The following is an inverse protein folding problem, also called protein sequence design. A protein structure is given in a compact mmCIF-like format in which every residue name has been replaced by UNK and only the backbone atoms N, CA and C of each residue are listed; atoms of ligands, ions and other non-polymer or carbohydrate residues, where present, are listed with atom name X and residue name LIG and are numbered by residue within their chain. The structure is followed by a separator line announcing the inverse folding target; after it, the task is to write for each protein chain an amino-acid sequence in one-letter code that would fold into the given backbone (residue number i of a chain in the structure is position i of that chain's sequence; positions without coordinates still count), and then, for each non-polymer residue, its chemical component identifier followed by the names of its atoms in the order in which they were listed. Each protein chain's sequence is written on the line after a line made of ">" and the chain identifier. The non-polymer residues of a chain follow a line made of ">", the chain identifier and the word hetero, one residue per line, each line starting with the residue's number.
data_IF_070086152250
#
_entry.id   IF_070086152250
#
_cell.length_a   1.000
_cell.length_b   1.000
_cell.length_c   1.000
_cell.angle_alpha   90.00
_cell.angle_beta   90.00
_cell.angle_gamma   90.00
#
_symmetry.space_group_name_H-M   'P 1'
#
loop_
_entity.id
_entity.type
_entity.pdbx_description
1 polymer ?
#
# COMPACT_ATOMS: atom_id res chain seq x y z
N UNK A 1 18.80 -17.44 -2.90
CA UNK A 1 17.49 -17.48 -3.39
C UNK A 1 17.25 -17.21 -5.23
N UNK A 2 16.41 -17.94 -5.48
CA UNK A 2 16.43 -18.04 -7.23
C UNK A 2 15.83 -16.24 -7.39
N UNK A 3 16.32 -16.33 -8.85
CA UNK A 3 15.90 -15.19 -9.83
C UNK A 3 14.08 -15.28 -9.38
N UNK A 4 13.52 -14.07 -9.50
CA UNK A 4 11.81 -13.97 -9.93
C UNK A 4 11.72 -14.25 -11.50
N UNK A 5 10.83 -14.77 -11.90
CA UNK A 5 10.38 -15.22 -13.44
C UNK A 5 10.20 -14.05 -13.54
N UNK A 6 10.23 -13.48 -15.12
CA UNK A 6 9.64 -12.29 -15.92
C UNK A 6 8.71 -12.71 -16.33
N UNK A 7 7.50 -11.56 -16.30
CA UNK A 7 6.47 -11.47 -16.61
C UNK A 7 6.52 -10.08 -17.67
N UNK A 8 6.61 -10.60 -19.13
CA UNK A 8 7.08 -9.09 -19.80
C UNK A 8 6.28 -8.65 -20.63
N UNK A 9 5.28 -9.39 -20.73
CA UNK A 9 3.59 -8.63 -21.61
C UNK A 9 2.49 -9.37 -20.92
N UNK A 10 1.23 -8.73 -21.63
CA UNK A 10 -0.37 -9.83 -21.33
C UNK A 10 -0.49 -10.94 -22.96
N UNK A 11 0.31 -10.38 -23.50
CA UNK A 11 0.46 -11.80 -24.32
C UNK A 11 0.96 -13.36 -23.69
N UNK A 12 2.45 -12.97 -23.44
CA UNK A 12 2.94 -14.22 -22.48
C UNK A 12 1.88 -14.37 -21.22
N UNK A 13 1.06 -13.72 -20.61
CA UNK A 13 -0.02 -14.05 -19.57
C UNK A 13 -0.69 -15.33 -20.27
N UNK A 14 -1.36 -14.95 -21.25
CA UNK A 14 -2.34 -15.30 -22.01
C UNK A 14 -1.76 -17.01 -22.46
N UNK A 15 -0.56 -16.81 -23.05
CA UNK A 15 -0.05 -18.03 -23.33
C UNK A 15 0.12 -19.19 -22.41
N UNK A 16 0.76 -18.63 -21.66
CA UNK A 16 1.10 -19.28 -19.78
C UNK A 16 -0.29 -19.79 -19.34
N UNK A 17 -1.49 -19.21 -19.97
CA UNK A 17 -2.80 -19.65 -18.82
C UNK A 17 -3.11 -20.38 -20.33
N UNK A 18 -2.81 -20.77 -21.84
CA UNK A 18 -3.68 -21.43 -22.67
C UNK A 18 -4.59 -20.56 -23.49
N UNK A 19 -4.44 -19.30 -23.15
CA UNK A 19 -5.89 -18.65 -23.82
C UNK A 19 -5.18 -17.99 -24.90
N UNK A 20 -5.86 -17.30 -25.75
CA UNK A 20 -6.10 -17.01 -27.17
C UNK A 20 -5.75 -15.05 -26.57
N UNK A 21 -4.97 -14.66 -27.38
CA UNK A 21 -4.79 -13.20 -27.12
C UNK A 21 -5.61 -12.72 -28.05
N UNK A 22 -6.53 -11.35 -27.38
CA UNK A 22 -6.98 -11.06 -28.31
C UNK A 22 -6.82 -9.30 -28.59
N UNK A 23 -6.01 -9.23 -27.33
CA UNK A 23 -5.83 -7.61 -27.23
C UNK A 23 -3.97 -7.29 -26.78
N UNK A 24 -3.13 -7.02 -27.47
CA UNK A 24 -1.55 -7.40 -26.70
C UNK A 24 -1.15 -6.50 -25.50
N UNK A 25 -3.06 -5.86 -25.24
CA UNK A 25 -1.89 -4.76 -24.34
C UNK A 25 -3.18 -5.15 -22.85
N UNK A 26 -4.09 -5.59 -22.74
CA UNK A 26 -5.04 -6.05 -21.97
C UNK A 26 -5.71 -7.65 -22.06
N UNK A 27 -6.32 -8.04 -20.98
CA UNK A 27 -6.55 -9.48 -21.09
C UNK A 27 -7.46 -9.41 -19.67
N UNK A 28 -8.77 -10.00 -19.38
CA UNK A 28 -9.44 -10.07 -18.55
C UNK A 28 -9.92 -11.97 -18.94
N UNK A 29 -9.37 -12.82 -17.80
CA UNK A 29 -9.38 -14.59 -18.23
C UNK A 29 -9.70 -14.64 -16.40
N UNK A 30 -11.12 -15.71 -16.50
CA UNK A 30 -11.47 -16.49 -15.93
C UNK A 30 -10.18 -17.47 -15.39
N UNK A 31 -9.57 -17.53 -14.22
CA UNK A 31 -8.26 -18.13 -13.45
C UNK A 31 -9.06 -19.84 -13.65
N UNK A 32 -10.12 -20.04 -13.27
CA UNK A 32 -10.62 -21.20 -13.37
C UNK A 32 -10.30 -22.38 -14.56
N UNK A 33 -10.72 -21.46 -16.06
CA UNK A 33 -10.28 -21.80 -17.03
C UNK A 33 -8.61 -22.12 -17.85
N UNK A 34 -8.41 -21.52 -16.76
CA UNK A 34 -6.91 -21.45 -17.14
C UNK A 34 -5.75 -22.46 -16.96
N UNK A 35 -4.82 -23.00 -17.86
CA UNK A 35 -3.58 -23.77 -17.18
C UNK A 35 -3.55 -23.44 -15.73
N UNK A 36 -2.47 -24.76 -15.08
CA UNK A 36 -2.32 -24.09 -14.02
C UNK A 36 -0.85 -23.79 -13.85
N UNK A 37 -0.74 -22.69 -12.81
CA UNK A 37 1.14 -21.69 -13.12
C UNK A 37 2.00 -22.67 -12.06
N UNK A 38 3.17 -22.36 -11.91
CA UNK A 38 3.87 -22.67 -11.49
C UNK A 38 4.20 -22.21 -10.05
N UNK A 39 4.57 -22.53 -9.04
CA UNK A 39 4.86 -21.67 -7.72
C UNK A 39 5.49 -21.40 -7.73
N UNK A 40 6.20 -20.34 -7.57
CA UNK A 40 7.45 -19.38 -7.78
C UNK A 40 7.30 -17.45 -7.37
N UNK A 41 8.40 -16.96 -7.60
CA UNK A 41 8.37 -15.61 -7.24
C UNK A 41 8.18 -14.82 -8.84
N UNK A 42 7.44 -14.02 -9.02
CA UNK A 42 8.06 -13.45 -10.12
C UNK A 42 7.89 -12.17 -9.75
N UNK A 43 7.96 -11.02 -10.92
CA UNK A 43 7.91 -9.80 -11.57
C UNK A 43 7.49 -9.22 -12.65
N UNK A 44 7.04 -8.41 -12.73
CA UNK A 44 6.26 -8.12 -13.75
C UNK A 44 6.05 -6.70 -14.67
N UNK A 45 6.03 -6.74 -15.99
CA UNK A 45 6.35 -5.24 -16.34
C UNK A 45 4.70 -4.96 -16.56
N UNK A 46 3.51 -5.33 -16.13
CA UNK A 46 2.17 -5.59 -16.59
C UNK A 46 1.51 -5.27 -15.28
N UNK A 47 0.57 -4.36 -15.01
CA UNK A 47 -0.63 -4.03 -13.91
C UNK A 47 -1.05 -5.49 -13.95
N UNK A 48 -1.05 -6.03 -12.64
CA UNK A 48 -1.78 -7.40 -12.91
C UNK A 48 -3.08 -7.68 -11.14
N UNK A 49 -4.64 -7.13 -11.43
CA UNK A 49 -5.42 -7.25 -10.45
C UNK A 49 -5.85 -8.81 -10.53
N UNK A 50 -5.78 -9.57 -9.17
CA UNK A 50 -6.70 -11.06 -8.95
C UNK A 50 -7.91 -10.42 -8.47
N UNK A 51 -8.84 -11.06 -8.34
CA UNK A 51 -10.56 -11.54 -7.38
C UNK A 51 -10.04 -13.03 -7.53
N UNK A 52 -10.24 -12.99 -6.44
CA UNK A 52 -10.12 -14.33 -5.93
C UNK A 52 -11.43 -14.67 -5.09
N UNK A 53 -12.00 -15.88 -5.51
CA UNK A 53 -14.24 -16.24 -5.25
C UNK A 53 -13.97 -17.06 -4.13
N UNK A 54 -12.98 -17.71 -3.60
CA UNK A 54 -12.47 -18.79 -2.85
C UNK A 54 -11.88 -18.41 -1.20
N UNK A 55 -12.55 -19.32 -0.19
CA UNK A 55 -11.69 -19.00 1.11
C UNK A 55 -10.32 -19.50 0.36
N UNK A 56 -8.85 -19.00 -0.19
CA UNK A 56 -7.75 -18.99 -0.13
C UNK A 56 -7.52 -19.89 0.98
N UNK A 57 -7.35 -21.68 1.33
CA UNK A 57 -6.73 -22.36 1.88
C UNK A 57 -5.58 -21.41 2.74
N UNK A 58 -5.21 -21.55 3.99
CA UNK A 58 -3.90 -20.53 4.62
C UNK A 58 -2.81 -19.91 3.69
N UNK A 59 -3.51 -18.82 3.31
CA UNK A 59 -2.19 -18.27 2.83
C UNK A 59 -1.08 -17.89 3.86
N UNK A 60 0.22 -18.45 4.42
CA UNK A 60 0.17 -17.88 5.88
C UNK A 60 1.36 -17.41 5.20
N UNK A 61 0.57 -15.75 5.33
CA UNK A 61 1.81 -14.45 5.70
C UNK A 61 1.23 -14.16 7.00
N UNK A 62 2.60 -14.34 7.99
CA UNK A 62 2.30 -13.70 9.30
C UNK A 62 1.67 -14.56 10.16
N UNK A 63 1.67 -13.94 11.66
CA UNK A 63 1.10 -15.07 12.48
C UNK A 63 -0.38 -14.03 12.94
N UNK A 64 -1.27 -13.31 11.68
CA UNK A 64 -2.46 -13.61 11.99
C UNK A 64 -3.94 -13.79 10.67
N UNK A 65 -4.51 -14.88 11.32
CA UNK A 65 -5.53 -15.26 11.04
C UNK A 65 -6.83 -13.92 9.71
N UNK A 66 -6.48 -14.05 8.50
CA UNK A 66 -7.66 -13.04 8.72
C UNK A 66 -9.11 -13.99 7.56
N UNK A 67 -10.05 -13.52 7.92
CA UNK A 67 -11.32 -14.21 7.96
C UNK A 67 -11.43 -13.40 5.98
N UNK A 68 -11.39 -14.11 5.30
CA UNK A 68 -11.77 -14.06 3.98
C UNK A 68 -13.05 -14.83 3.77
N UNK A 69 -14.05 -14.40 3.94
CA UNK A 69 -15.40 -14.85 3.82
C UNK A 69 -16.10 -14.30 2.28
N UNK A 70 -15.62 -13.68 1.88
CA UNK A 70 -16.67 -13.08 0.07
C UNK A 70 -16.18 -13.04 -0.84
N UNK A 71 -14.78 -12.38 -0.59
CA UNK A 71 -13.74 -12.19 -2.21
C UNK A 71 -12.53 -11.05 -1.86
N UNK A 72 -11.70 -11.23 -2.31
CA UNK A 72 -9.97 -10.61 -2.03
C UNK A 72 -10.32 -10.32 -3.73
N UNK A 73 -9.36 -8.64 -3.56
CA UNK A 73 -8.81 -8.51 -4.50
C UNK A 73 -7.64 -7.62 -4.17
N UNK A 74 -6.44 -8.40 -5.09
CA UNK A 74 -5.02 -8.20 -5.02
C UNK A 74 -4.69 -7.31 -6.27
N UNK A 75 -3.61 -6.12 -5.84
CA UNK A 75 -3.22 -5.13 -6.92
C UNK A 75 -2.14 -5.43 -6.57
N UNK A 76 -1.20 -5.68 -8.20
CA UNK A 76 -0.09 -5.60 -8.22
C UNK A 76 0.66 -4.69 -9.25
N UNK A 77 1.31 -3.58 -9.22
CA UNK A 77 1.99 -2.78 -10.26
C UNK A 77 3.23 -3.37 -10.73
N UNK A 78 3.86 -2.81 -12.18
CA UNK A 78 4.86 -2.76 -12.61
C UNK A 78 6.28 -2.58 -11.78
N UNK A 79 7.19 -3.82 -11.95
CA UNK A 79 8.44 -3.89 -11.05
C UNK A 79 8.16 -4.44 -9.60
N UNK A 80 7.39 -4.86 -9.21
CA UNK A 80 6.81 -5.31 -7.48
C UNK A 80 6.32 -6.93 -7.62
N UNK A 81 7.62 -7.74 -7.04
CA UNK A 81 7.82 -9.41 -7.23
C UNK A 81 7.08 -9.08 -5.79
N UNK A 82 6.47 -10.68 -6.25
CA UNK A 82 5.35 -11.07 -5.93
C UNK A 82 4.68 -12.90 -6.38
N UNK A 83 4.56 -13.54 -5.83
CA UNK A 83 4.05 -14.99 -5.15
C UNK A 83 4.50 -15.67 -4.44
N UNK A 84 4.91 -17.02 -4.90
CA UNK A 84 5.62 -17.71 -3.37
C UNK A 84 6.57 -18.19 -3.41
N UNK A 85 7.67 -18.69 -2.69
CA UNK A 85 8.78 -19.82 -2.56
C UNK A 85 8.73 -20.59 -3.78
N UNK A 86 9.73 -20.99 -4.72
CA UNK A 86 9.55 -21.38 -5.64
C UNK A 86 9.63 -23.08 -4.98
N UNK A 87 8.48 -24.03 -6.09
CA UNK A 87 8.58 -24.96 -5.68
C UNK A 87 8.13 -25.84 -7.05
N UNK A 88 8.30 -27.22 -7.04
CA UNK A 88 8.13 -27.52 -8.33
C UNK A 88 6.39 -27.57 -8.44
N UNK A 89 5.52 -27.50 -7.34
CA UNK A 89 3.91 -27.69 -7.19
C UNK A 89 3.31 -26.54 -8.80
N UNK A 90 2.16 -27.19 -8.87
CA UNK A 90 1.70 -26.30 -10.04
C UNK A 90 0.19 -26.32 -9.41
N UNK A 91 -0.06 -24.67 -9.29
CA UNK A 91 -1.34 -23.82 -8.31
C UNK A 91 -2.32 -24.01 -9.57
N UNK A 92 -3.56 -24.33 -9.20
CA UNK A 92 -4.56 -23.97 -10.33
C UNK A 92 -5.47 -22.63 -10.10
N UNK A 93 -4.88 -21.63 -10.28
CA UNK A 93 -5.79 -20.57 -9.94
C UNK A 93 -7.20 -20.51 -10.12
N UNK A 94 -7.86 -19.69 -9.30
CA UNK A 94 -9.55 -19.69 -9.10
C UNK A 94 -10.11 -17.85 -9.51
N UNK A 95 -11.20 -17.59 -9.75
CA UNK A 95 -11.77 -16.61 -9.52
C UNK A 95 -11.21 -15.33 -11.00
N UNK A 96 -10.78 -14.39 -10.83
CA UNK A 96 -10.85 -13.63 -12.36
C UNK A 96 -9.44 -12.53 -11.65
N UNK A 97 -9.05 -12.80 -13.53
CA UNK A 97 -7.57 -11.75 -13.50
C UNK A 97 -7.81 -10.23 -14.51
N UNK A 98 -7.37 -9.21 -13.84
CA UNK A 98 -7.19 -8.51 -15.08
C UNK A 98 -5.49 -8.26 -15.20
N UNK A 99 -5.05 -7.41 -16.57
CA UNK A 99 -3.85 -7.49 -16.53
C UNK A 99 -3.98 -6.38 -17.72
N UNK A 100 -3.15 -5.54 -17.11
CA UNK A 100 -2.90 -4.58 -18.62
C UNK A 100 -1.48 -3.67 -18.81
N UNK A 101 -0.95 -3.60 -19.49
CA UNK A 101 -0.13 -2.62 -19.85
C UNK A 101 0.21 -1.65 -19.98
N UNK A 102 1.46 -1.12 -19.49
CA UNK A 102 1.33 0.53 -19.21
C UNK A 102 1.20 0.85 -20.31
N UNK A 103 1.34 0.81 -21.55
CA UNK A 103 1.50 1.79 -22.65
C UNK A 103 -0.65 1.51 -23.08
N UNK A 104 -1.23 0.54 -22.56
CA UNK A 104 -2.70 1.20 -22.65
C UNK A 104 -3.56 2.16 -22.12
N UNK A 105 -2.45 2.67 -20.88
CA UNK A 105 -3.51 3.93 -20.19
C UNK A 105 -1.95 5.48 -20.53
N UNK A 106 -1.04 5.13 -21.30
CA UNK A 106 -0.10 6.20 -21.38
C UNK A 106 -1.01 6.87 -22.40
N UNK A 107 -0.49 8.26 -22.04
CA UNK A 107 -1.32 9.86 -22.57
C UNK A 107 -2.78 9.36 -22.35
N UNK A 108 -3.66 8.78 -21.17
CA UNK A 108 -4.79 9.11 -20.76
C UNK A 108 -4.88 9.72 -19.68
N UNK A 109 -6.05 9.97 -19.23
CA UNK A 109 -6.51 10.46 -17.30
C UNK A 109 -5.87 9.67 -16.53
N UNK A 110 -5.98 8.36 -16.96
CA UNK A 110 -5.63 7.22 -16.24
C UNK A 110 -4.39 7.01 -15.95
N UNK A 111 -3.81 7.22 -17.32
CA UNK A 111 -2.09 7.04 -16.94
C UNK A 111 -1.34 8.32 -16.44
N UNK A 112 -2.11 9.26 -16.36
CA UNK A 112 -1.34 10.29 -15.34
C UNK A 112 -1.70 10.47 -13.74
N UNK A 113 -2.89 9.64 -13.47
CA UNK A 113 -3.41 9.14 -12.14
C UNK A 113 -3.09 8.10 -11.77
N UNK A 114 -2.49 7.21 -12.01
CA UNK A 114 -2.32 5.89 -12.02
C UNK A 114 -1.93 5.99 -10.41
N UNK A 115 -0.64 6.40 -10.47
CA UNK A 115 -0.02 6.49 -9.18
C UNK A 115 -0.09 6.85 -7.85
N UNK A 116 -1.72 7.72 -7.82
CA UNK A 116 -2.73 8.39 -6.92
C UNK A 116 -3.35 6.93 -6.46
N UNK A 117 -3.45 5.87 -7.12
CA UNK A 117 -4.24 4.32 -6.62
C UNK A 117 -2.94 3.81 -5.92
N UNK A 118 -3.10 4.34 -4.33
CA UNK A 118 -1.95 3.78 -3.38
C UNK A 118 -2.29 2.40 -2.98
N UNK A 119 -3.11 1.24 -3.55
CA UNK A 119 -3.18 -0.02 -2.96
C UNK A 119 -2.53 -0.54 -4.38
N UNK A 120 -1.70 -0.16 -5.31
CA UNK A 120 -0.47 -0.97 -6.13
C UNK A 120 0.95 -0.86 -5.59
N UNK A 121 0.93 -0.13 -4.35
CA UNK A 121 2.03 -0.10 -3.28
C UNK A 121 1.71 -0.63 -2.26
N UNK A 122 0.70 -1.74 -1.79
CA UNK A 122 0.36 -2.58 -0.63
C UNK A 122 0.80 -3.34 -0.63
N UNK A 123 1.18 -3.96 0.87
CA UNK A 123 1.49 -5.87 0.49
C UNK A 123 0.37 -6.46 0.42
N UNK A 124 0.67 -7.78 0.26
CA UNK A 124 -0.46 -8.63 -0.58
C UNK A 124 -0.96 -9.08 0.71
N UNK A 125 -0.88 -9.08 1.66
CA UNK A 125 -1.16 -8.68 3.19
C UNK A 125 -2.27 -7.75 3.63
N UNK A 126 -2.39 -7.07 2.90
CA UNK A 126 -3.52 -5.54 2.89
C UNK A 126 -4.34 -5.66 2.20
N UNK A 127 -4.52 -7.02 1.08
CA UNK A 127 -5.78 -7.05 0.01
C UNK A 127 -6.63 -6.56 0.48
N UNK A 128 -7.57 -6.16 -0.58
CA UNK A 128 -9.24 -5.14 -0.09
C UNK A 128 -10.13 -6.80 -0.21
N UNK A 129 -10.64 -7.01 1.03
CA UNK A 129 -11.81 -7.78 1.40
C UNK A 129 -13.42 -7.16 0.65
N UNK A 130 -14.03 -7.65 -0.37
CA UNK A 130 -15.02 -6.87 -0.75
C UNK A 130 -16.23 -8.02 -0.42
N UNK A 131 -17.51 -7.35 -0.24
CA UNK A 131 -18.66 -7.74 -0.24
C UNK A 131 -19.28 -8.36 -1.23
N UNK A 132 -20.21 -9.27 -1.55
CA UNK A 132 -20.66 -9.86 -2.76
C UNK A 132 -21.73 -8.91 -3.55
N UNK A 133 -22.17 -7.61 -2.97
CA UNK A 133 -22.96 -6.54 -3.80
C UNK A 133 -21.21 -5.78 -4.42
N UNK A 134 -20.42 -5.59 -3.74
CA UNK A 134 -19.23 -5.00 -4.04
C UNK A 134 -18.50 -5.99 -5.30
N UNK A 135 -18.41 -6.94 -5.61
CA UNK A 135 -18.11 -8.18 -6.11
C UNK A 135 -18.61 -8.30 -7.87
N UNK A 136 -20.26 -8.14 -7.22
CA UNK A 136 -20.72 -7.78 -8.68
C UNK A 136 -20.50 -6.61 -9.37
N UNK A 137 -19.94 -5.77 -8.58
CA UNK A 137 -19.62 -3.92 -9.80
C UNK A 137 -18.39 -4.13 -10.21
N UNK A 138 -17.32 -4.97 -9.61
CA UNK A 138 -15.87 -5.43 -10.32
C UNK A 138 -15.95 -5.98 -11.21
N UNK A 139 -17.22 -7.36 -11.36
CA UNK A 139 -16.98 -8.13 -12.13
C UNK A 139 -18.22 -7.68 -13.21
N UNK A 140 -18.81 -6.54 -13.29
CA UNK A 140 -19.66 -5.69 -14.11
C UNK A 140 -18.62 -4.88 -15.19
N UNK A 141 -17.79 -4.81 -14.64
CA UNK A 141 -16.58 -3.50 -15.10
C UNK A 141 -15.87 -4.88 -15.52
N UNK A 142 -15.08 -5.97 -15.21
CA UNK A 142 -14.51 -6.89 -15.94
C UNK A 142 -15.33 -7.28 -17.04
N UNK A 143 -16.77 -7.68 -17.04
CA UNK A 143 -16.94 -8.08 -18.18
C UNK A 143 -17.53 -6.94 -19.52
N UNK A 144 -17.60 -5.61 -19.29
CA UNK A 144 -17.47 -4.93 -20.10
C UNK A 144 -16.19 -4.77 -21.02
N UNK A 145 -15.07 -4.96 -20.29
CA UNK A 145 -14.12 -5.12 -21.09
C UNK A 145 -13.92 -5.95 -21.63
N UNK A 146 -14.29 -7.07 -21.52
CA UNK A 146 -14.10 -8.45 -22.09
C UNK A 146 -15.04 -8.33 -23.04
N UNK A 147 -16.66 -7.94 -23.00
CA UNK A 147 -17.21 -7.57 -24.20
C UNK A 147 -16.67 -6.65 -25.05
N UNK A 148 -16.11 -5.33 -24.95
CA UNK A 148 -15.25 -4.85 -26.01
C UNK A 148 -13.71 -5.61 -26.85
N UNK A 149 -13.39 -6.62 -25.81
CA UNK A 149 -12.09 -7.52 -26.69
C UNK A 149 -12.62 -8.81 -27.43
N UNK A 150 -14.32 -8.90 -27.15
CA UNK A 150 -14.56 -9.94 -28.11
C UNK A 150 -15.50 -9.60 -29.47
N UNK A 151 -15.63 -8.43 -29.63
CA UNK A 151 -15.64 -7.46 -30.89
C UNK A 151 -14.51 -6.80 -31.51
N UNK A 152 -14.80 -6.32 -32.96
CA UNK A 152 -13.73 -6.23 -33.81
C UNK A 152 -13.21 -4.55 -33.11
N UNK A 153 -11.46 -4.56 -32.95
CA UNK A 153 -11.18 -3.30 -32.09
C UNK A 153 -11.58 -1.91 -33.06
N UNK A 154 -11.79 -1.26 -32.51
CA UNK A 154 -12.04 0.36 -33.49
C UNK A 154 -11.55 1.55 -32.59
N UNK A 155 -11.95 2.95 -32.96
CA UNK A 155 -11.22 3.90 -32.59
C UNK A 155 -11.66 4.10 -31.36
N UNK A 156 -12.50 3.44 -30.61
CA UNK A 156 -13.48 3.74 -29.35
C UNK A 156 -12.88 2.63 -28.80
N UNK A 157 -12.50 1.48 -28.99
CA UNK A 157 -12.54 0.49 -27.87
C UNK A 157 -11.27 1.05 -26.68
N UNK A 158 -10.12 1.63 -27.13
CA UNK A 158 -9.26 1.59 -26.20
C UNK A 158 -10.01 2.87 -25.21
N UNK A 159 -10.65 3.80 -25.64
CA UNK A 159 -11.62 4.28 -24.83
C UNK A 159 -12.27 3.70 -23.83
N UNK A 160 -13.08 2.89 -23.63
CA UNK A 160 -14.04 2.29 -23.20
C UNK A 160 -13.38 1.27 -22.25
N UNK A 161 -12.17 0.47 -22.96
CA UNK A 161 -11.70 -0.55 -21.78
C UNK A 161 -11.00 0.54 -21.15
N UNK A 162 -10.21 1.33 -21.31
CA UNK A 162 -9.58 2.39 -20.19
C UNK A 162 -10.48 3.02 -19.31
N UNK A 163 -11.67 3.54 -19.71
CA UNK A 163 -12.71 4.16 -18.94
C UNK A 163 -13.13 2.94 -17.70
N UNK A 164 -13.42 1.98 -18.28
CA UNK A 164 -13.86 0.92 -17.69
C UNK A 164 -13.11 -0.03 -16.33
N UNK A 165 -11.49 0.84 -16.61
CA UNK A 165 -10.57 0.08 -15.74
C UNK A 165 -10.42 1.14 -14.79
N UNK A 166 -10.52 2.62 -14.97
CA UNK A 166 -10.52 3.54 -14.22
C UNK A 166 -11.83 3.24 -13.62
N UNK A 167 -13.43 3.06 -13.86
CA UNK A 167 -13.98 2.99 -12.98
C UNK A 167 -13.93 1.71 -12.00
N UNK A 168 -13.20 0.89 -12.39
CA UNK A 168 -13.17 -0.32 -11.51
C UNK A 168 -11.81 0.60 -10.37
N UNK A 169 -10.94 1.17 -10.68
CA UNK A 169 -9.92 1.54 -9.55
C UNK A 169 -10.99 2.24 -8.75
N UNK A 170 -11.76 3.10 -9.08
CA UNK A 170 -12.18 4.59 -7.98
C UNK A 170 -13.32 3.51 -7.43
N UNK A 171 -14.28 2.33 -8.00
CA UNK A 171 -14.93 1.86 -6.90
C UNK A 171 -13.73 0.70 -5.94
N UNK A 172 -12.49 0.62 -6.49
CA UNK A 172 -11.90 -0.14 -4.99
C UNK A 172 -11.19 0.98 -4.34
N UNK A 173 -10.92 2.11 -4.56
CA UNK A 173 -10.55 3.20 -3.56
C UNK A 173 -11.90 3.35 -2.75
N UNK A 174 -12.95 3.54 -2.96
CA UNK A 174 -14.12 3.30 -1.82
C UNK A 174 -14.76 1.83 -1.25
N UNK A 175 -14.00 1.02 -1.81
CA UNK A 175 -14.03 -0.10 -0.71
C UNK A 175 -13.02 -0.31 -0.12
N UNK A 176 -11.65 0.29 -0.40
CA UNK A 176 -10.48 0.08 0.59
C UNK A 176 -11.11 1.31 1.73
N UNK A 177 -11.95 2.82 1.41
CA UNK A 177 -12.68 3.48 2.50
C UNK A 177 -13.38 2.80 3.12
N UNK A 178 -13.99 1.70 2.61
CA UNK A 178 -15.30 0.91 3.77
C UNK A 178 -14.33 0.51 4.76
N UNK A 179 -13.40 -0.24 4.24
CA UNK A 179 -12.67 -1.34 4.64
C UNK A 179 -11.35 -0.64 6.00
N UNK A 180 -11.44 0.40 6.09
CA UNK A 180 -10.43 1.37 7.01
C UNK A 180 -11.47 1.58 7.88
N UNK A 181 -12.90 2.34 7.21
CA UNK A 181 -14.35 1.81 8.56
C UNK A 181 -14.26 0.80 9.39
N UNK A 182 -14.82 -0.23 8.72
CA UNK A 182 -15.25 -1.33 9.22
C UNK A 182 -14.09 -2.09 10.29
N UNK A 183 -13.20 -1.88 9.89
CA UNK A 183 -12.13 -2.23 10.95
C UNK A 183 -11.38 -1.77 11.71
N UNK A 184 -12.03 -0.56 12.19
CA UNK A 184 -11.66 -0.01 13.28
C UNK A 184 -10.85 -0.30 14.64
N UNK A 185 -11.58 -1.73 15.19
CA UNK A 185 -10.44 -2.49 16.08
C UNK A 185 -8.73 -2.33 15.82
N UNK A 186 -9.46 -2.99 14.74
CA UNK A 186 -7.51 -3.53 14.44
C UNK A 186 -6.98 -2.05 14.18
N UNK A 187 -7.61 -1.31 13.66
CA UNK A 187 -6.82 -0.08 13.32
C UNK A 187 -6.26 0.75 14.36
N UNK A 188 -7.07 0.50 15.22
CA UNK A 188 -6.88 0.96 16.91
C UNK A 188 -5.83 0.11 17.81
N UNK A 189 -5.64 -0.94 17.44
CA UNK A 189 -4.37 -1.92 17.53
C UNK A 189 -3.08 -1.04 17.16
N UNK A 190 -3.44 -0.89 15.89
CA UNK A 190 -2.58 -0.51 15.12
C UNK A 190 -1.57 0.55 15.57
N UNK A 191 -2.16 2.15 15.77
CA UNK A 191 -2.19 3.08 16.48
C UNK A 191 -2.08 3.12 17.51
N UNK A 192 -2.36 2.34 18.77
CA UNK A 192 -1.85 1.96 20.07
C UNK A 192 -0.63 1.59 19.58
N UNK A 193 -0.37 0.34 18.94
CA UNK A 193 1.18 -0.02 18.95
C UNK A 193 2.34 0.77 18.29
N UNK A 194 1.94 1.61 16.78
CA UNK A 194 2.99 2.86 16.85
C UNK A 194 2.69 3.55 17.95
N UNK A 195 2.12 4.04 18.88
CA UNK A 195 2.04 5.06 19.88
C UNK A 195 3.52 4.11 21.08
N UNK A 196 3.17 3.04 21.53
CA UNK A 196 4.26 2.52 22.06
C UNK A 196 5.32 2.31 21.40
N UNK A 197 5.15 2.41 20.22
CA UNK A 197 6.95 2.09 19.37
C UNK A 197 7.14 3.32 18.99
N UNK A 198 6.51 4.57 19.19
CA UNK A 198 7.64 5.66 19.30
C UNK A 198 8.16 6.18 20.66
N UNK A 199 7.18 6.02 21.55
CA UNK A 199 7.28 6.25 23.00
C UNK A 199 8.70 5.45 23.53
N UNK A 200 8.52 4.09 23.15
CA UNK A 200 10.12 2.90 23.31
C UNK A 200 10.90 3.89 22.60
N UNK A 201 11.05 3.82 21.41
CA UNK A 201 12.23 4.93 20.35
C UNK A 201 12.69 6.27 21.12
N UNK A 202 11.80 6.95 21.58
CA UNK A 202 11.96 8.42 22.05
C UNK A 202 13.11 8.00 23.46
N UNK A 203 13.04 7.30 24.26
CA UNK A 203 13.09 6.59 25.11
C UNK A 203 14.53 6.08 25.08
N UNK A 204 14.86 5.39 24.27
CA UNK A 204 16.07 4.52 23.99
C UNK A 204 17.03 5.59 23.08
N UNK A 205 18.33 5.08 23.50
CA UNK A 205 19.69 5.67 22.83
C UNK A 205 19.45 5.96 21.40
N UNK A 206 18.13 4.94 20.48
CA UNK A 206 17.91 5.39 19.03
C UNK A 206 17.90 6.33 18.56
N UNK A 207 16.79 7.38 19.15
CA UNK A 207 16.66 8.94 18.96
C UNK A 207 18.24 9.55 18.48
N UNK A 208 19.01 9.28 19.41
CA UNK A 208 20.35 9.81 19.55
C UNK A 208 21.20 9.93 18.46
N UNK A 209 21.24 8.28 18.18
CA UNK A 209 22.52 7.85 17.26
C UNK A 209 21.52 8.11 16.01
N UNK A 210 20.32 7.36 15.96
CA UNK A 210 19.81 7.13 14.44
C UNK A 210 18.86 8.45 14.26
N UNK A 211 18.53 9.24 14.94
CA UNK A 211 17.86 10.22 14.76
C UNK A 211 16.52 9.83 15.15
N UNK A 212 15.54 10.71 13.92
CA UNK A 212 14.16 10.40 13.97
C UNK A 212 13.51 8.96 13.18
N UNK A 213 13.04 8.42 13.79
CA UNK A 213 12.59 6.98 13.31
C UNK A 213 11.78 7.69 11.82
N UNK A 214 12.07 6.62 10.85
CA UNK A 214 10.95 6.92 9.39
C UNK A 214 10.08 6.07 9.55
N UNK A 215 9.06 6.41 8.71
CA UNK A 215 7.34 6.15 7.98
C UNK A 215 8.26 4.33 7.83
N UNK A 216 9.14 4.00 7.16
CA UNK A 216 9.09 2.78 6.73
C UNK A 216 9.63 1.93 8.04
N UNK A 217 10.40 2.47 8.80
CA UNK A 217 11.20 1.66 9.79
C UNK A 217 9.74 1.35 10.90
N UNK A 218 8.62 2.62 11.23
CA UNK A 218 7.52 2.30 12.10
C UNK A 218 6.63 1.28 11.18
N UNK A 219 6.59 1.60 10.04
CA UNK A 219 5.35 0.46 9.16
C UNK A 219 6.09 -0.72 9.06
N UNK A 220 7.28 -1.24 8.92
CA UNK A 220 8.48 -2.48 9.00
C UNK A 220 7.65 -3.43 10.75
N UNK A 221 8.26 -2.19 11.56
CA UNK A 221 7.99 -3.13 12.91
C UNK A 221 6.39 -3.39 13.22
N UNK A 222 5.73 -3.38 12.42
CA UNK A 222 4.18 -2.85 12.78
C UNK A 222 3.69 -4.22 11.43
N UNK A 223 4.70 -5.02 10.92
CA UNK A 223 4.14 -5.78 9.67
C UNK A 223 3.26 -4.82 8.63
N UNK A 224 3.45 -3.65 7.91
CA UNK A 224 2.91 -3.01 7.40
C UNK A 224 4.11 -2.61 6.13
N UNK A 225 2.59 -2.44 4.74
CA UNK A 225 3.56 -1.67 3.75
C UNK A 225 4.13 -0.27 4.15
N UNK A 226 4.76 0.41 3.84
CA UNK A 226 4.96 2.26 4.32
C UNK A 226 3.80 2.61 4.01
N UNK A 227 3.16 2.52 2.86
CA UNK A 227 1.86 3.46 2.19
C UNK A 227 0.84 2.78 3.22
N UNK A 228 0.09 1.85 3.05
CA UNK A 228 -0.88 1.19 3.66
C UNK A 228 -0.48 1.71 5.27
N UNK A 229 0.48 1.51 5.88
CA UNK A 229 0.56 2.49 7.50
C UNK A 229 0.41 3.90 7.20
N UNK A 230 1.05 4.83 5.99
CA UNK A 230 0.72 6.01 6.31
C UNK A 230 -0.64 6.29 5.49
N UNK A 231 -1.32 5.26 4.70
CA UNK A 231 -3.02 5.70 4.45
C UNK A 231 -4.33 5.61 6.13
N UNK A 232 -3.43 4.32 6.60
CA UNK A 232 -4.32 4.11 8.02
C UNK A 232 -3.77 5.45 9.05
N UNK A 233 -2.81 5.82 9.61
CA UNK A 233 -2.31 7.03 10.22
C UNK A 233 -3.28 7.99 9.60
N UNK A 234 -3.06 8.44 8.89
CA UNK A 234 -3.47 9.71 8.24
C UNK A 234 -5.60 9.78 8.36
N UNK A 235 -5.72 8.54 7.99
CA UNK A 235 -7.32 8.37 8.07
C UNK A 235 -7.62 8.51 9.93
N UNK A 236 -7.14 7.90 10.20
CA UNK A 236 -7.29 7.65 11.75
C UNK A 236 -6.79 8.77 12.77
N UNK A 237 -5.97 9.80 11.86
CA UNK A 237 -5.87 10.70 13.08
C UNK A 237 -6.00 12.02 12.52
N UNK A 238 -6.13 12.16 11.25
CA UNK A 238 -5.99 13.29 9.89
C UNK A 238 -4.84 14.19 9.40
N UNK A 239 -4.07 13.49 10.02
CA UNK A 239 -2.19 13.78 9.97
C UNK A 239 -1.41 12.83 9.11
N UNK A 240 -0.64 12.97 8.67
CA UNK A 240 0.62 11.95 8.10
C UNK A 240 1.22 11.31 9.13
N UNK A 241 1.83 10.04 8.90
CA UNK A 241 2.46 9.34 9.84
C UNK A 241 4.00 10.27 9.89
N UNK A 242 4.65 10.70 9.14
CA UNK A 242 5.46 11.71 8.93
C UNK A 242 5.40 13.03 10.28
N UNK A 243 4.10 13.50 9.65
CA UNK A 243 3.70 14.58 10.95
C UNK A 243 3.33 14.04 12.47
N UNK A 244 2.61 12.74 12.48
CA UNK A 244 2.70 12.81 13.94
C UNK A 244 4.00 11.71 14.73
N UNK A 245 4.86 11.78 14.03
CA UNK A 245 6.41 11.38 14.52
C UNK A 245 6.36 12.68 14.60
N UNK A 246 6.48 13.90 14.14
CA UNK A 246 7.29 15.28 14.14
C UNK A 246 6.55 15.66 15.77
N UNK A 247 5.16 15.71 15.58
CA UNK A 247 4.52 16.10 16.78
C UNK A 247 4.59 15.49 18.36
N UNK A 248 4.78 13.73 18.02
CA UNK A 248 5.40 13.35 19.57
C UNK A 248 6.46 13.86 19.48
N UNK A 249 7.23 13.98 18.42
CA UNK A 249 9.14 14.43 18.70
C UNK A 249 9.02 16.16 19.85
N UNK A 250 7.73 17.18 19.06
CA UNK A 250 7.88 17.96 19.63
C UNK A 250 7.17 17.95 21.27
N UNK A 251 6.35 17.39 21.73
CA UNK A 251 6.33 16.30 22.97
C UNK A 251 7.10 16.30 23.94
N UNK A 252 7.37 15.44 23.72
CA UNK A 252 9.44 14.89 23.80
C UNK A 252 9.96 16.30 24.51
N UNK A 253 10.04 17.09 23.10
CA UNK A 253 11.05 18.10 23.55
C UNK A 253 10.66 19.48 24.48
N UNK A 254 8.86 19.56 24.27
CA UNK A 254 8.56 20.28 25.13
C UNK A 254 8.58 19.91 27.17
N UNK A 255 8.72 18.65 27.16
CA UNK A 255 9.08 18.11 28.58
C UNK A 255 10.54 18.16 28.80
N UNK A 256 11.49 18.17 27.90
CA UNK A 256 13.23 18.20 28.17
C UNK A 256 13.07 19.77 28.23
N UNK A 257 12.66 20.77 27.39
CA UNK A 257 12.78 22.09 27.63
C UNK A 257 12.27 22.41 28.89
N UNK A 258 11.40 22.00 29.83
CA UNK A 258 10.86 22.57 31.37
C UNK A 258 12.58 22.06 32.28
N UNK A 259 13.36 21.13 31.98
CA UNK A 259 14.55 20.48 32.92
C UNK A 259 15.59 22.07 32.47
N UNK A 260 15.81 23.02 33.75
CA UNK A 260 16.16 24.07 33.63
C UNK A 260 17.82 23.62 33.87
N UNK A 261 18.10 22.49 33.82
CA UNK A 261 19.27 21.95 34.59
C UNK A 261 20.56 21.27 33.12
N UNK A 262 19.40 21.76 31.97
CA UNK A 262 19.84 21.38 30.57
C UNK A 262 19.88 22.44 29.34
N UNK A 263 20.93 22.80 29.04
CA UNK A 263 20.83 23.72 27.75
C UNK A 263 20.13 23.14 26.60
N UNK A 264 19.74 24.27 25.58
CA UNK A 264 18.73 23.80 24.16
C UNK A 264 19.82 23.11 23.58
N UNK A 265 21.15 22.98 23.49
CA UNK A 265 21.94 22.67 22.75
C UNK A 265 22.11 20.86 23.11
N UNK A 266 22.28 20.83 24.05
CA UNK A 266 21.98 19.41 24.91
C UNK A 266 21.07 18.73 24.42
N UNK A 267 19.57 19.19 24.57
CA UNK A 267 18.53 18.91 24.51
C UNK A 267 18.04 18.52 22.92
N UNK A 268 18.71 19.37 21.73
CA UNK A 268 18.75 19.33 20.53
C UNK A 268 19.96 17.93 20.02
N UNK A 269 20.55 17.86 20.84
CA UNK A 269 21.31 16.35 20.51
C UNK A 269 20.96 15.42 20.90
N UNK A 270 20.53 14.91 22.29
CA UNK A 270 19.43 14.05 22.62
C UNK A 270 18.25 14.03 22.08
N UNK A 271 17.89 14.46 21.36
CA UNK A 271 16.88 14.63 20.42
C UNK A 271 17.24 14.01 19.08
N UNK A 272 18.44 13.60 19.20
CA UNK A 272 18.81 13.50 17.65
C UNK A 272 19.21 14.77 16.58
N UNK A 273 19.61 15.91 16.66
CA UNK A 273 19.42 16.79 15.80
C UNK A 273 21.30 16.97 16.06
N UNK A 274 21.53 16.78 14.57
CA UNK A 274 22.94 16.95 14.63
C UNK A 274 23.34 18.90 14.53
N UNK A 275 22.98 19.98 14.45
CA UNK A 275 22.57 20.81 14.76
C UNK A 275 21.99 21.46 15.38
N UNK A 276 21.97 22.21 16.47
CA UNK A 276 20.92 22.78 17.55
C UNK A 276 20.11 23.83 16.59
N UNK A 277 20.71 24.71 15.83
CA UNK A 277 20.22 25.49 15.23
C UNK A 277 19.19 25.07 14.30
N UNK A 278 19.33 23.42 13.80
CA UNK A 278 18.15 23.27 13.02
C UNK A 278 16.68 22.54 14.04
N UNK A 279 16.86 22.22 15.16
CA UNK A 279 16.26 22.13 16.54
C UNK A 279 15.35 23.13 16.74
N UNK A 280 15.72 24.30 16.92
CA UNK A 280 15.74 25.70 17.25
C UNK A 280 14.57 26.10 16.20
N UNK A 281 14.93 25.75 14.83
CA UNK A 281 13.98 25.90 13.75
C UNK A 281 12.92 25.31 13.49
N UNK A 282 13.35 24.23 14.34
CA UNK A 282 12.23 22.74 13.91
C UNK A 282 10.86 23.24 14.94
N UNK A 283 11.46 23.53 16.38
CA UNK A 283 10.33 23.42 17.17
C UNK A 283 9.87 25.32 17.39
N UNK A 284 10.10 26.05 16.15
CA UNK A 284 10.17 27.21 16.55
C UNK A 284 8.99 27.44 15.55
N UNK A 285 9.19 26.40 14.38
CA UNK A 285 7.82 26.15 12.69
C UNK A 285 6.77 25.91 13.69
N UNK A 286 6.96 24.86 14.25
CA UNK A 286 5.75 23.51 15.39
C UNK A 286 5.11 24.29 16.38
N UNK A 287 5.61 25.37 17.00
CA UNK A 287 5.42 25.25 18.61
C UNK A 287 4.77 27.07 18.29
N UNK A 288 5.14 27.99 17.51
CA UNK A 288 5.41 29.37 17.31
C UNK A 288 6.40 30.04 18.00
N UNK A 289 7.25 29.62 18.82
CA UNK A 289 8.03 30.11 19.44
C UNK A 289 9.61 29.74 19.65
N UNK A 290 10.53 29.81 20.23
CA UNK A 290 11.75 29.54 20.22
C UNK A 290 11.89 28.50 21.33
N UNK A 291 12.53 27.60 21.77
CA UNK A 291 12.54 26.48 23.25
C UNK A 291 12.78 27.72 23.78
N UNK A 292 13.92 28.59 23.74
CA UNK A 292 14.26 29.82 24.99
C UNK A 292 13.05 30.47 25.50
N UNK A 293 12.44 31.11 24.46
CA UNK A 293 11.23 32.01 24.71
C UNK A 293 9.68 30.91 25.11
N UNK A 294 9.94 29.93 24.62
CA UNK A 294 8.92 28.63 25.59
C UNK A 294 9.20 28.34 26.85
N UNK A 295 10.48 28.19 27.42
CA UNK A 295 10.97 27.98 28.58
C UNK A 295 11.15 29.21 29.35
N UNK A 296 10.82 30.08 28.46
CA UNK A 296 10.78 31.51 29.58
C UNK A 296 9.17 32.05 30.06
N UNK A 297 8.27 31.59 29.03
CA UNK A 297 7.13 31.88 29.06
C UNK A 297 5.98 30.94 30.17
N UNK A 298 6.95 29.47 30.53
CA UNK A 298 6.55 28.47 31.19
C UNK A 298 6.94 29.00 32.99
N UNK A 299 8.06 30.01 32.96
CA UNK A 299 8.27 30.51 34.08
C UNK A 299 8.43 31.51 34.76
#
# INVERSE_FOLDING_TARGET
>A
MANPLRIESVTQINNERGQKTLHPLVSVLDQSLSKPVKEARYISDVYMIFLKDEKCGEVKYGRNHYDYEEGTLLFIAPGQVFGFEESENMIQPTGWGLFFHPDLIRGTHLGKCINEYSFFSYDVNEALHISDAEREIVLECFNKIRYELAHPIDKHSRTLIVSNIEMFLNYSVRFYDRQFLTREHIHKDVLTGFEGLLNNYFQSEKLQILGLPSVSYCAAQLNLSPKYFGDLVKKETGKSAQEYIQLKLIDVAKEQILDISKSVSEIAYKLGFKYPSHFTRFFKQQVGHSPNEYRKSLN
#
